data_IF_816290251974
#
_entry.id   IF_816290251974
#
_cell.length_a   1.000
_cell.length_b   1.000
_cell.length_c   1.000
_cell.angle_alpha   90.00
_cell.angle_beta   90.00
_cell.angle_gamma   90.00
#
_symmetry.space_group_name_H-M   'P 1'
#
loop_
_entity.id
_entity.type
_entity.pdbx_description
1 polymer ?
#
# COMPACT_ATOMS: atom_id res chain seq x y z
N UNK A 1 0.38 19.53 -28.08
CA UNK A 1 0.58 19.81 -26.95
C UNK A 1 0.48 18.78 -25.53
N UNK A 2 1.63 18.41 -24.54
CA UNK A 2 1.96 17.66 -24.00
C UNK A 2 0.96 16.78 -23.30
N UNK A 3 0.48 16.06 -22.97
CA UNK A 3 -1.31 15.53 -21.91
C UNK A 3 0.29 15.35 -20.75
N UNK A 4 -0.45 15.78 -19.73
CA UNK A 4 0.31 15.59 -18.38
C UNK A 4 -1.27 14.95 -17.68
N UNK A 5 -0.59 13.91 -16.65
CA UNK A 5 -1.44 13.38 -15.39
C UNK A 5 -1.31 13.66 -14.36
N UNK A 6 -1.76 13.60 -13.65
CA UNK A 6 -1.31 14.00 -11.78
C UNK A 6 -1.64 12.57 -10.95
N UNK A 7 -0.37 12.48 -10.72
CA UNK A 7 -0.97 11.35 -9.53
C UNK A 7 -0.76 12.13 -8.17
N UNK A 8 -1.93 11.82 -7.07
CA UNK A 8 -1.65 12.28 -5.60
C UNK A 8 -1.78 10.97 -5.08
N UNK A 9 -0.29 10.92 -4.20
CA UNK A 9 -0.18 9.43 -3.70
C UNK A 9 -0.10 10.53 -2.28
N UNK A 10 -0.62 9.84 -1.06
CA UNK A 10 -1.23 10.16 0.25
C UNK A 10 -0.70 8.82 0.92
N UNK A 11 0.28 8.31 1.30
CA UNK A 11 0.75 8.06 2.87
C UNK A 11 0.71 8.07 3.95
N UNK A 12 0.65 6.92 4.86
CA UNK A 12 0.46 7.69 6.74
C UNK A 12 1.57 8.62 6.90
N UNK A 13 2.39 8.73 6.59
CA UNK A 13 3.11 9.62 7.13
C UNK A 13 3.76 11.44 6.26
N UNK A 14 3.10 11.11 4.66
CA UNK A 14 3.66 12.06 3.80
C UNK A 14 2.65 11.65 2.72
N UNK A 15 2.60 12.88 1.95
CA UNK A 15 1.94 13.06 0.56
C UNK A 15 2.72 13.79 -0.40
N UNK A 16 2.14 13.36 -1.34
CA UNK A 16 3.03 14.18 -2.74
C UNK A 16 2.15 14.00 -4.28
N UNK A 17 2.57 14.88 -4.88
CA UNK A 17 1.90 15.42 -6.15
C UNK A 17 2.41 15.27 -6.88
N UNK A 18 2.68 14.13 -8.13
CA UNK A 18 3.81 14.06 -9.10
C UNK A 18 2.92 14.15 -10.45
N UNK A 19 3.03 14.96 -11.44
CA UNK A 19 3.12 15.15 -12.93
C UNK A 19 3.97 13.80 -13.77
N UNK A 20 2.90 12.99 -14.64
CA UNK A 20 3.70 12.36 -15.34
C UNK A 20 3.17 12.67 -16.72
N UNK A 21 4.19 12.15 -17.62
CA UNK A 21 3.83 12.34 -19.64
C UNK A 21 4.62 11.66 -20.16
N UNK A 22 4.13 11.07 -21.29
CA UNK A 22 5.04 10.36 -22.18
C UNK A 22 5.59 11.56 -23.23
N UNK A 23 7.06 11.26 -23.07
CA UNK A 23 7.88 11.88 -23.60
C UNK A 23 8.69 10.62 -25.01
N UNK A 24 8.67 10.73 -25.96
CA UNK A 24 9.52 10.04 -26.67
C UNK A 24 8.60 8.56 -26.54
N UNK A 25 7.52 8.38 -26.05
CA UNK A 25 7.48 6.73 -25.48
C UNK A 25 7.93 6.67 -24.42
N UNK A 26 8.38 7.28 -23.56
CA UNK A 26 8.91 7.18 -21.99
C UNK A 26 8.06 7.93 -20.73
N UNK A 27 7.75 7.42 -20.17
CA UNK A 27 7.25 8.19 -18.46
C UNK A 27 8.14 9.03 -18.08
N UNK A 28 7.63 10.47 -17.90
CA UNK A 28 8.79 11.33 -17.55
C UNK A 28 7.83 11.88 -16.42
N UNK A 29 8.39 11.94 -15.08
CA UNK A 29 8.21 12.03 -13.90
C UNK A 29 8.62 13.61 -13.29
N UNK A 30 7.69 14.23 -13.10
CA UNK A 30 7.95 15.80 -11.86
C UNK A 30 7.21 15.71 -10.61
N UNK A 31 8.00 15.68 -9.54
CA UNK A 31 7.56 15.99 -8.66
C UNK A 31 7.18 17.17 -8.09
N UNK A 32 5.99 17.89 -7.96
CA UNK A 32 5.46 19.04 -7.76
C UNK A 32 4.93 19.57 -6.72
N UNK A 33 4.55 18.98 -5.90
CA UNK A 33 4.66 19.17 -4.22
C UNK A 33 4.30 18.30 -3.31
N UNK A 34 4.98 18.40 -2.07
CA UNK A 34 5.07 17.60 -1.47
C UNK A 34 4.31 17.72 0.25
N UNK A 35 4.13 17.29 1.13
CA UNK A 35 3.16 17.66 2.16
C UNK A 35 3.62 16.30 3.58
N UNK A 36 3.70 16.57 4.62
CA UNK A 36 3.59 16.02 5.95
C UNK A 36 2.52 15.20 6.17
N UNK A 37 1.81 14.07 6.29
CA UNK A 37 1.19 13.33 7.08
C UNK A 37 1.30 12.54 8.00
N UNK A 38 0.18 12.45 9.28
CA UNK A 38 -0.01 11.66 10.32
C UNK A 38 -1.86 12.01 10.87
N UNK A 39 -1.54 10.96 11.95
CA UNK A 39 -2.80 11.66 13.11
C UNK A 39 -2.65 12.13 14.15
N UNK A 40 -4.24 12.69 13.63
CA UNK A 40 -4.22 13.87 14.52
C UNK A 40 -4.36 12.95 16.28
N UNK A 41 -3.63 13.05 17.65
CA UNK A 41 -4.18 12.81 19.19
C UNK A 41 -5.34 13.72 19.22
N UNK A 42 -6.97 13.46 19.62
CA UNK A 42 -7.43 14.02 20.21
C UNK A 42 -8.45 13.19 21.25
N UNK A 43 -8.19 13.41 22.52
CA UNK A 43 -9.69 12.74 23.43
C UNK A 43 -8.80 11.23 23.48
N UNK A 44 -7.89 10.91 23.22
CA UNK A 44 -7.35 9.51 23.65
C UNK A 44 -7.65 8.54 21.90
N UNK A 45 -7.86 9.45 21.08
CA UNK A 45 -8.24 8.87 19.95
C UNK A 45 -6.98 9.01 18.63
N UNK A 46 -6.98 8.40 18.17
CA UNK A 46 -5.82 8.66 16.59
C UNK A 46 -6.54 9.05 15.31
N UNK A 47 -6.68 9.98 14.90
CA UNK A 47 -7.82 10.45 13.74
C UNK A 47 -7.04 11.24 12.43
N UNK A 48 -7.73 10.80 11.19
CA UNK A 48 -6.88 11.46 10.20
C UNK A 48 -8.06 13.23 9.91
N UNK A 49 -7.46 14.06 9.53
CA UNK A 49 -7.94 15.33 9.61
C UNK A 49 -8.51 15.37 8.21
N UNK A 50 -9.23 15.42 7.11
CA UNK A 50 -9.73 15.35 6.20
C UNK A 50 -9.78 16.43 5.38
N UNK A 51 -9.90 17.19 6.01
CA UNK A 51 -10.20 18.32 5.42
C UNK A 51 -8.66 18.89 5.46
N UNK A 52 -8.12 19.20 6.45
CA UNK A 52 -6.72 18.99 6.02
C UNK A 52 -5.95 18.60 4.96
N UNK A 53 -5.87 17.21 4.98
CA UNK A 53 -6.04 16.26 3.66
C UNK A 53 -6.39 17.12 2.69
N UNK A 54 -7.89 17.29 2.27
CA UNK A 54 -8.16 17.58 0.83
C UNK A 54 -7.72 19.19 0.80
N UNK A 55 -7.72 19.99 1.55
CA UNK A 55 -6.55 21.11 1.68
C UNK A 55 -5.70 20.98 0.52
N UNK A 56 -4.66 20.04 1.06
CA UNK A 56 -3.10 19.57 0.67
C UNK A 56 -3.69 18.90 -1.00
N UNK A 57 -4.14 18.22 -1.12
CA UNK A 57 -4.65 17.67 -2.52
C UNK A 57 -5.20 19.24 -3.63
N UNK A 58 -5.87 20.05 -2.96
CA UNK A 58 -5.98 21.44 -3.94
C UNK A 58 -4.59 22.20 -3.84
N UNK A 59 -4.21 22.27 -2.95
CA UNK A 59 -2.93 22.95 -2.74
C UNK A 59 -1.67 22.51 -4.26
N UNK A 60 -1.31 21.13 -4.54
CA UNK A 60 -0.67 20.38 -5.37
C UNK A 60 -1.75 20.59 -6.22
N UNK A 61 -2.76 20.17 -6.55
CA UNK A 61 -3.46 20.91 -8.04
C UNK A 61 -3.23 22.35 -8.45
N UNK A 62 -3.16 23.32 -7.66
CA UNK A 62 -3.11 24.61 -7.35
C UNK A 62 -1.69 24.84 -8.58
N UNK A 63 -0.22 24.14 -7.87
CA UNK A 63 0.80 24.16 -8.22
C UNK A 63 1.01 23.58 -9.71
N UNK A 64 -0.06 22.86 -10.08
CA UNK A 64 0.09 22.50 -11.24
C UNK A 64 -0.36 23.96 -12.21
N UNK A 65 -1.02 24.83 -12.12
CA UNK A 65 -1.69 25.86 -12.86
C UNK A 65 -0.02 26.87 -12.73
N UNK A 66 0.54 26.80 -11.55
CA UNK A 66 1.44 27.60 -11.52
C UNK A 66 2.72 27.72 -12.14
N UNK A 67 2.70 26.36 -12.68
CA UNK A 67 4.07 25.65 -13.27
C UNK A 67 3.30 25.60 -14.90
N UNK A 68 2.43 26.11 -15.22
CA UNK A 68 1.56 26.24 -16.63
C UNK A 68 1.50 24.71 -17.09
N UNK A 69 1.38 24.01 -16.37
CA UNK A 69 1.54 22.13 -16.70
C UNK A 69 0.31 21.71 -16.37
N UNK A 70 -1.31 22.13 -17.18
CA UNK A 70 -1.84 21.83 -16.65
C UNK A 70 -2.52 19.92 -17.00
N UNK A 71 -3.04 19.11 -15.70
CA UNK A 71 -2.81 17.76 -16.32
C UNK A 71 -4.16 17.73 -16.95
N UNK A 72 -4.71 16.61 -17.75
CA UNK A 72 -5.92 16.22 -18.29
C UNK A 72 -6.57 15.13 -17.41
N UNK A 73 -6.19 14.42 -16.73
CA UNK A 73 -6.48 13.60 -15.44
C UNK A 73 -6.03 13.43 -14.10
N UNK A 74 -6.62 13.18 -13.37
CA UNK A 74 -5.79 13.24 -12.14
C UNK A 74 -6.53 11.96 -11.14
N UNK A 75 -5.17 10.92 -10.44
CA UNK A 75 -6.28 9.49 -9.88
C UNK A 75 -5.55 10.40 -8.32
N UNK A 76 -6.21 9.62 -7.59
CA UNK A 76 -5.44 9.62 -5.87
C UNK A 76 -5.57 7.98 -5.23
N UNK A 77 -4.54 7.76 -4.84
CA UNK A 77 -4.63 6.62 -3.90
C UNK A 77 -4.08 7.05 -2.14
N UNK A 78 -4.71 5.81 -1.37
CA UNK A 78 -4.00 6.06 -0.23
C UNK A 78 -3.67 4.92 0.39
N UNK A 79 -3.50 5.04 2.20
CA UNK A 79 -3.43 3.37 2.45
C UNK A 79 -4.59 2.89 2.36
N UNK A 80 -4.85 1.54 2.69
CA UNK A 80 -6.07 0.95 3.00
C UNK A 80 -7.30 1.02 4.09
N UNK A 81 -8.42 0.70 4.22
CA UNK A 81 -8.82 -0.05 5.40
C UNK A 81 -9.56 1.01 6.03
N UNK A 82 -9.21 2.28 5.80
CA UNK A 82 -9.83 3.65 6.73
C UNK A 82 -10.84 4.47 5.54
N UNK A 83 -12.35 4.95 6.08
CA UNK A 83 -13.42 5.29 5.41
C UNK A 83 -13.91 6.31 6.23
N UNK A 84 -15.42 7.26 5.79
CA UNK A 84 -16.15 7.75 5.88
C UNK A 84 -16.90 7.34 5.98
N UNK A 85 -17.70 7.50 6.88
CA UNK A 85 -19.26 7.65 6.95
C UNK A 85 -20.34 9.01 6.84
N UNK A 86 -21.21 9.01 5.27
CA UNK A 86 -21.61 10.22 5.32
C UNK A 86 -23.10 9.95 5.89
N UNK A 87 -23.87 11.34 5.81
CA UNK A 87 -25.53 10.93 6.11
C UNK A 87 -26.16 11.12 4.78
N UNK A 88 -27.69 11.51 4.65
CA UNK A 88 -28.21 11.85 3.96
C UNK A 88 -27.68 13.23 3.43
N UNK A 89 -27.23 14.22 3.68
CA UNK A 89 -26.67 15.57 3.09
C UNK A 89 -25.49 15.11 3.23
N UNK A 90 -24.80 14.21 2.70
CA UNK A 90 -23.31 14.03 2.90
C UNK A 90 -22.45 14.69 3.12
N UNK A 91 -22.67 14.66 4.29
CA UNK A 91 -22.14 14.89 5.92
C UNK A 91 -21.47 14.44 6.29
N UNK A 92 -20.24 13.64 6.93
CA UNK A 92 -19.44 13.26 7.79
C UNK A 92 -19.80 12.88 8.75
N UNK A 93 -20.07 11.43 9.29
CA UNK A 93 -21.12 11.33 11.10
C UNK A 93 -19.59 10.61 11.71
N UNK A 94 -19.59 11.57 12.62
CA UNK A 94 -18.79 10.86 13.61
C UNK A 94 -17.22 11.36 13.12
N UNK A 95 -16.31 11.16 13.53
CA UNK A 95 -14.82 10.94 13.88
C UNK A 95 -14.20 9.75 12.59
N UNK A 96 -13.28 10.60 11.89
CA UNK A 96 -12.98 9.66 11.01
C UNK A 96 -11.42 8.75 11.32
N UNK A 97 -11.46 7.99 11.89
CA UNK A 97 -10.66 7.36 12.87
C UNK A 97 -9.33 6.30 11.88
N UNK A 98 -8.26 6.62 12.72
CA UNK A 98 -6.70 6.25 11.81
C UNK A 98 -6.91 4.18 12.38
N UNK A 99 -6.08 3.89 11.62
CA UNK A 99 -6.27 2.14 11.48
C UNK A 99 -5.22 1.73 12.64
N UNK A 100 -4.58 2.68 13.15
CA UNK A 100 -3.69 2.43 14.49
C UNK A 100 -4.40 2.83 15.54
N UNK A 101 -6.13 3.49 15.51
CA UNK A 101 -6.32 3.40 16.63
C UNK A 101 -6.97 2.62 17.30
N UNK A 102 -7.25 2.21 19.15
CA UNK A 102 -7.23 1.16 19.81
C UNK A 102 -8.52 0.90 20.10
N UNK A 103 -9.50 1.52 18.72
CA UNK A 103 -10.82 1.39 19.28
C UNK A 103 -11.61 -0.36 18.85
N UNK A 104 -10.38 -1.05 18.07
CA UNK A 104 -10.80 -2.18 17.32
C UNK A 104 -10.25 -3.08 18.40
N UNK A 105 -9.73 -2.96 19.59
CA UNK A 105 -9.14 -3.85 20.13
C UNK A 105 -10.48 -4.50 20.47
N UNK A 106 -9.82 -6.22 20.58
CA UNK A 106 -11.82 -7.12 20.90
C UNK A 106 -12.52 -7.00 19.83
N UNK A 107 -12.37 -6.34 18.99
CA UNK A 107 -13.67 -6.76 18.06
C UNK A 107 -13.57 -7.74 17.01
N UNK A 108 -12.20 -8.45 16.61
CA UNK A 108 -12.31 -9.29 15.80
C UNK A 108 -13.43 -10.61 17.33
N UNK A 109 -12.85 -10.62 18.27
CA UNK A 109 -13.48 -11.53 18.90
C UNK A 109 -15.26 -11.26 18.69
N UNK A 110 -15.42 -10.18 18.32
CA UNK A 110 -17.22 -10.43 18.55
C UNK A 110 -17.41 -10.43 17.20
N UNK A 111 -16.55 -10.21 16.20
CA UNK A 111 -17.27 -10.57 14.72
C UNK A 111 -16.58 -11.99 14.62
N UNK A 112 -15.74 -12.63 15.69
CA UNK A 112 -16.20 -14.92 15.87
C UNK A 112 -17.02 -14.85 16.59
N UNK A 113 -17.87 -13.97 17.65
CA UNK A 113 -19.44 -14.74 17.79
C UNK A 113 -20.44 -14.97 16.87
N UNK A 114 -20.23 -14.22 15.46
CA UNK A 114 -21.09 -14.29 14.30
C UNK A 114 -20.58 -15.29 13.60
N UNK A 115 -19.40 -15.18 12.78
CA UNK A 115 -18.58 -15.68 12.06
C UNK A 115 -17.38 -16.39 12.35
N UNK A 116 -17.18 -17.47 12.46
CA UNK A 116 -15.80 -17.97 12.57
C UNK A 116 -14.63 -17.59 11.70
N UNK A 117 -13.27 -17.19 12.41
CA UNK A 117 -11.64 -16.50 11.64
C UNK A 117 -11.72 -17.70 10.03
N UNK A 118 -11.46 -18.86 10.33
CA UNK A 118 -11.64 -19.79 9.26
C UNK A 118 -12.36 -19.37 8.04
N UNK A 119 -13.86 -19.44 8.52
CA UNK A 119 -15.13 -18.87 7.36
C UNK A 119 -14.83 -17.92 7.41
N UNK A 120 -14.36 -16.99 7.76
CA UNK A 120 -14.55 -15.32 7.47
C UNK A 120 -13.22 -15.47 6.11
N UNK A 121 -12.16 -16.12 6.47
CA UNK A 121 -10.85 -16.35 5.71
C UNK A 121 -11.49 -17.02 4.31
N UNK A 122 -12.01 -17.89 4.66
CA UNK A 122 -12.55 -18.83 3.06
C UNK A 122 -13.50 -18.08 2.37
N UNK A 123 -14.14 -17.25 3.24
CA UNK A 123 -15.10 -16.22 1.86
C UNK A 123 -14.34 -14.76 1.54
N UNK A 124 -13.44 -14.28 2.33
CA UNK A 124 -12.76 -12.97 1.95
C UNK A 124 -11.82 -13.45 1.04
N UNK A 125 -10.83 -14.39 1.72
CA UNK A 125 -9.82 -14.93 1.41
C UNK A 125 -8.60 -13.54 1.98
N UNK A 126 -9.32 -12.55 2.96
CA UNK A 126 -8.56 -11.43 3.54
C UNK A 126 -7.81 -12.00 4.86
N UNK A 127 -6.27 -11.04 4.75
CA UNK A 127 -5.30 -11.55 6.13
C UNK A 127 -6.66 -11.37 7.47
N UNK A 128 -6.47 -11.78 8.36
CA UNK A 128 -6.65 -10.95 9.68
C UNK A 128 -5.58 -9.97 10.26
N UNK A 129 -6.19 -8.31 10.23
CA UNK A 129 -5.78 -7.13 11.21
C UNK A 129 -6.59 -6.81 11.81
N UNK A 130 -6.00 -6.50 13.15
CA UNK A 130 -7.19 -5.79 13.95
C UNK A 130 -8.10 -4.70 13.51
N UNK A 131 -7.08 -4.04 12.08
CA UNK A 131 -7.60 -2.61 11.99
C UNK A 131 -8.17 -2.41 10.54
N UNK A 132 -8.35 -3.73 10.27
CA UNK A 132 -9.14 -4.12 8.68
C UNK A 132 -11.15 -3.79 8.91
N UNK A 133 -11.34 -2.68 8.10
CA UNK A 133 -12.55 -2.09 8.06
C UNK A 133 -13.79 -2.81 8.69
N UNK A 134 -13.84 -4.12 8.50
CA UNK A 134 -14.75 -5.08 9.24
C UNK A 134 -14.86 -4.81 10.97
N UNK A 135 -13.62 -5.17 11.64
CA UNK A 135 -13.31 -4.42 12.70
C UNK A 135 -13.80 -3.03 13.13
N UNK A 136 -13.22 -2.25 12.21
CA UNK A 136 -13.49 -0.84 12.77
C UNK A 136 -14.92 -0.58 12.32
N UNK A 137 -15.73 -1.07 11.67
CA UNK A 137 -17.29 -0.65 11.67
C UNK A 137 -17.56 -1.98 12.97
N UNK A 138 -17.02 -2.79 13.42
CA UNK A 138 -17.94 -3.38 14.65
C UNK A 138 -17.36 -2.76 15.45
N UNK A 139 -16.73 -2.43 15.71
CA UNK A 139 -16.58 -0.32 16.69
C UNK A 139 -16.89 0.19 16.96
N UNK A 140 -18.19 0.79 15.56
CA UNK A 140 -18.76 1.56 15.87
C UNK A 140 -20.22 0.63 16.13
N UNK A 141 -20.57 -0.35 15.78
CA UNK A 141 -21.96 -0.98 16.16
C UNK A 141 -22.02 -0.96 16.98
N UNK A 142 -21.28 -1.70 17.86
CA UNK A 142 -20.98 -1.88 18.99
C UNK A 142 -20.74 -0.65 20.18
N UNK A 143 -20.37 0.25 19.97
CA UNK A 143 -19.76 1.68 21.00
C UNK A 143 -21.07 2.72 20.60
N UNK A 144 -21.53 2.77 19.01
CA UNK A 144 -22.27 4.18 18.38
C UNK A 144 -23.17 3.45 17.17
N UNK A 145 -23.58 2.71 17.80
CA UNK A 145 -24.41 2.15 16.49
C UNK A 145 -25.89 3.18 16.06
N UNK A 146 -25.99 4.53 16.45
CA UNK A 146 -26.74 5.66 15.70
C UNK A 146 -26.13 6.17 14.75
N UNK A 147 -24.25 6.07 14.75
CA UNK A 147 -23.93 6.82 13.43
C UNK A 147 -24.29 5.21 12.37
N UNK A 148 -23.99 4.20 12.17
CA UNK A 148 -24.07 3.37 11.30
C UNK A 148 -25.76 3.55 10.55
N UNK A 149 -26.24 3.73 11.79
CA UNK A 149 -28.30 3.64 11.92
C UNK A 149 -28.41 5.23 10.78
N UNK A 150 -27.90 6.63 10.98
CA UNK A 150 -27.95 7.20 10.16
C UNK A 150 -27.08 7.29 8.88
N UNK A 151 -26.24 6.54 8.90
CA UNK A 151 -25.40 6.71 7.23
C UNK A 151 -25.90 5.94 5.90
N UNK A 152 -25.76 6.79 4.88
CA UNK A 152 -26.55 6.49 3.79
C UNK A 152 -24.89 6.24 2.54
N UNK A 153 -23.80 6.75 3.52
CA UNK A 153 -22.57 5.62 2.27
C UNK A 153 -21.95 5.82 3.33
N UNK A 154 -20.94 4.54 2.79
CA UNK A 154 -19.87 4.31 2.99
C UNK A 154 -18.31 4.35 2.03
N UNK A 155 -17.23 5.49 2.45
CA UNK A 155 -16.68 5.85 1.17
C UNK A 155 -15.33 5.46 1.88
N UNK A 156 -14.70 4.82 0.73
CA UNK A 156 -12.87 4.62 1.37
C UNK A 156 -12.34 6.13 1.13
N UNK A 157 -11.16 6.42 2.29
CA UNK A 157 -10.64 7.85 2.19
C UNK A 157 -10.15 8.11 0.64
N UNK A 158 -9.79 8.09 -0.42
CA UNK A 158 -9.15 8.24 -1.51
C UNK A 158 -10.90 7.98 -2.50
N UNK A 159 -11.66 7.50 -2.21
CA UNK A 159 -12.72 7.51 -2.50
C UNK A 159 -13.60 8.70 -2.28
N UNK A 160 -13.69 9.03 -0.63
CA UNK A 160 -14.09 10.76 -0.63
C UNK A 160 -13.66 11.45 -0.89
N UNK A 161 -12.58 11.71 -1.88
CA UNK A 161 -11.44 12.69 -1.94
C UNK A 161 -12.23 13.15 -3.40
N UNK A 162 -12.09 11.70 -3.94
CA UNK A 162 -12.71 11.75 -5.25
C UNK A 162 -14.59 12.63 -5.73
N UNK A 163 -15.12 11.78 -4.74
CA UNK A 163 -16.11 12.62 -4.60
C UNK A 163 -16.46 14.36 -4.12
N UNK A 164 -15.54 14.32 -3.11
CA UNK A 164 -15.05 15.85 -2.69
C UNK A 164 -14.81 16.77 -4.17
N UNK A 165 -14.57 16.33 -5.24
CA UNK A 165 -13.75 17.06 -6.17
C UNK A 165 -14.93 17.06 -7.21
N UNK A 166 -15.23 15.90 -7.47
CA UNK A 166 -16.26 16.07 -8.71
C UNK A 166 -18.33 15.52 -8.01
N UNK A 167 -18.26 15.53 -7.00
CA UNK A 167 -19.83 15.36 -6.42
C UNK A 167 -19.95 14.07 -6.86
N UNK A 168 -19.75 13.07 -7.30
CA UNK A 168 -19.82 11.57 -7.78
C UNK A 168 -19.66 10.52 -6.83
N UNK A 169 -20.03 9.50 -5.88
CA UNK A 169 -19.41 8.72 -5.07
C UNK A 169 -19.35 7.56 -6.27
N UNK A 170 -18.45 7.07 -5.77
CA UNK A 170 -18.10 5.66 -6.39
C UNK A 170 -16.96 4.99 -5.01
N UNK A 171 -17.16 3.54 -5.27
CA UNK A 171 -16.27 3.01 -4.45
C UNK A 171 -15.23 2.07 -5.40
N UNK A 172 -13.79 2.16 -4.54
CA UNK A 172 -12.60 1.54 -5.31
C UNK A 172 -13.00 0.17 -4.69
N UNK A 173 -12.33 -0.73 -6.38
CA UNK A 173 -12.31 -2.05 -6.05
C UNK A 173 -11.09 -2.19 -4.86
N UNK A 174 -9.84 -2.16 -5.12
CA UNK A 174 -8.70 -2.62 -5.10
C UNK A 174 -8.35 -1.98 -2.99
N UNK A 175 -9.28 -1.09 -3.33
CA UNK A 175 -9.26 -0.36 -1.76
C UNK A 175 -10.44 -0.83 -0.83
N UNK A 176 -11.47 -1.04 -1.57
CA UNK A 176 -12.86 -1.79 -0.90
C UNK A 176 -12.19 -3.38 -0.82
N UNK A 177 -11.29 -3.67 -1.33
CA UNK A 177 -11.07 -5.56 -1.25
C UNK A 177 -10.00 -5.63 0.58
N UNK A 178 -9.38 -4.68 0.77
CA UNK A 178 -9.00 -4.55 1.95
C UNK A 178 -9.88 -4.56 2.93
N UNK A 179 -11.19 -3.98 2.61
CA UNK A 179 -12.06 -4.20 4.02
C UNK A 179 -12.57 -5.47 4.61
N UNK A 180 -11.94 -6.64 4.23
CA UNK A 180 -12.40 -7.93 4.35
C UNK A 180 -13.99 -8.38 4.73
N UNK A 181 -14.76 -7.79 3.81
CA UNK A 181 -16.05 -7.41 3.31
C UNK A 181 -16.82 -7.68 2.05
N UNK A 182 -15.60 -8.26 1.00
CA UNK A 182 -15.56 -8.37 -0.25
C UNK A 182 -15.73 -9.91 -0.81
N UNK A 183 -16.23 -10.18 -1.84
CA UNK A 183 -16.23 -11.43 -2.30
C UNK A 183 -15.41 -11.72 -3.01
N UNK A 184 -14.15 -12.32 -3.63
CA UNK A 184 -13.64 -12.56 -4.45
C UNK A 184 -13.84 -12.84 -5.50
N UNK A 185 -14.90 -14.01 -5.51
CA UNK A 185 -15.76 -14.08 -6.94
C UNK A 185 -16.29 -13.34 -7.65
N UNK A 186 -17.12 -12.17 -6.85
CA UNK A 186 -18.03 -11.41 -7.67
C UNK A 186 -17.35 -10.24 -8.05
N UNK A 187 -15.98 -9.66 -7.22
CA UNK A 187 -15.42 -8.59 -7.16
C UNK A 187 -16.38 -7.63 -6.05
N UNK A 188 -17.72 -7.88 -5.82
CA UNK A 188 -18.31 -6.97 -5.12
C UNK A 188 -18.63 -7.45 -3.74
N UNK A 189 -19.34 -6.27 -3.02
CA UNK A 189 -19.26 -6.46 -1.10
C UNK A 189 -20.35 -7.84 -0.81
N UNK A 190 -19.58 -8.72 -0.59
CA UNK A 190 -20.84 -9.70 0.01
C UNK A 190 -21.50 -9.38 0.91
N UNK A 191 -23.21 -9.60 0.42
CA UNK A 191 -23.90 -9.02 1.30
C UNK A 191 -24.85 -9.79 2.37
N UNK A 192 -24.51 -11.14 1.90
CA UNK A 192 -24.73 -12.09 3.39
C UNK A 192 -24.05 -11.40 4.59
N UNK A 193 -22.89 -11.74 4.40
CA UNK A 193 -21.80 -11.24 5.44
C UNK A 193 -22.37 -9.86 6.11
N UNK A 194 -22.14 -8.61 5.58
CA UNK A 194 -22.22 -7.41 5.60
C UNK A 194 -23.98 -7.71 6.21
N UNK A 195 -24.47 -8.16 6.51
CA UNK A 195 -25.81 -8.38 6.66
C UNK A 195 -25.99 -9.01 7.97
N UNK A 196 -25.27 -10.26 8.34
CA UNK A 196 -25.05 -11.25 9.44
C UNK A 196 -23.92 -10.63 10.36
N UNK A 197 -23.03 -9.42 9.95
CA UNK A 197 -22.36 -8.52 10.45
C UNK A 197 -23.37 -7.26 11.46
N UNK A 198 -24.61 -7.22 10.95
CA UNK A 198 -25.79 -6.22 11.32
C UNK A 198 -25.38 -4.84 10.66
N UNK A 199 -24.58 -4.84 9.45
CA UNK A 199 -24.33 -3.55 9.22
C UNK A 199 -25.05 -3.19 8.52
N UNK A 200 -25.72 -2.02 7.93
CA UNK A 200 -26.46 -1.56 6.69
C UNK A 200 -25.96 -1.48 5.55
N UNK A 201 -26.56 -2.87 4.43
CA UNK A 201 -25.99 -3.13 3.17
C UNK A 201 -26.37 -1.92 2.04
N UNK A 202 -27.34 -0.87 2.31
CA UNK A 202 -27.18 0.36 1.46
C UNK A 202 -26.09 1.66 1.70
N UNK A 203 -25.35 1.08 2.51
CA UNK A 203 -24.18 2.23 2.70
C UNK A 203 -23.15 2.04 1.84
N UNK A 204 -23.23 0.75 1.37
CA UNK A 204 -21.98 0.35 0.48
C UNK A 204 -22.28 0.16 -1.01
N UNK A 205 -21.60 1.32 -1.72
CA UNK A 205 -21.68 1.54 -2.98
C UNK A 205 -21.33 0.28 -4.03
N UNK A 206 -22.20 -0.06 -5.07
CA UNK A 206 -21.33 -1.44 -6.04
C UNK A 206 -19.88 -0.65 -6.56
N UNK A 207 -18.93 -1.87 -6.07
CA UNK A 207 -17.35 -1.64 -6.54
C UNK A 207 -17.25 -1.28 -7.87
N UNK A 208 -16.03 -0.57 -8.26
CA UNK A 208 -15.72 -0.35 -9.90
C UNK A 208 -14.32 -0.21 -9.67
N UNK A 209 -13.69 -1.10 -11.10
CA UNK A 209 -12.52 -1.47 -11.47
C UNK A 209 -11.78 0.24 -11.39
N UNK A 210 -9.91 0.39 -11.14
CA UNK A 210 -9.86 0.96 -11.56
C UNK A 210 -9.69 1.28 -13.24
N UNK A 211 -9.45 2.50 -13.22
CA UNK A 211 -9.32 2.70 -14.97
C UNK A 211 -11.04 3.70 -15.49
N UNK A 212 -11.55 3.44 -14.13
CA UNK A 212 -13.20 3.76 -14.23
C UNK A 212 -13.08 5.59 -14.34
N UNK A 213 -14.11 6.12 -14.88
CA UNK A 213 -13.84 8.04 -15.18
C UNK A 213 -15.26 8.28 -13.16
N UNK A 214 -14.42 8.75 -12.73
CA UNK A 214 -15.55 9.66 -11.45
C UNK A 214 -16.30 10.88 -11.97
N UNK A 215 -15.19 11.64 -13.04
CA UNK A 215 -16.25 12.54 -12.89
C UNK A 215 -15.50 13.99 -13.59
N UNK A 216 -15.51 15.12 -13.98
CA UNK A 216 -15.15 16.35 -14.05
C UNK A 216 -14.69 17.55 -12.54
N UNK A 217 -14.41 18.07 -12.54
CA UNK A 217 -14.40 18.91 -11.11
C UNK A 217 -15.48 19.35 -10.85
N UNK A 218 -16.21 19.83 -9.99
CA UNK A 218 -17.27 20.87 -9.53
C UNK A 218 -16.87 22.14 -9.75
N UNK A 219 -17.86 22.77 -10.01
CA UNK A 219 -17.78 24.40 -10.47
C UNK A 219 -16.95 25.11 -9.54
N UNK A 220 -16.90 25.44 -8.46
CA UNK A 220 -16.48 25.48 -6.95
C UNK A 220 -14.94 25.36 -7.11
N UNK A 221 -14.55 24.07 -7.39
CA UNK A 221 -13.42 23.61 -7.36
C UNK A 221 -12.35 24.26 -8.76
N UNK A 222 -13.05 23.56 -9.78
CA UNK A 222 -12.80 24.51 -11.04
C UNK A 222 -12.20 26.07 -10.71
N UNK A 223 -13.05 26.63 -10.17
CA UNK A 223 -12.93 28.05 -9.96
C UNK A 223 -11.49 28.20 -9.04
N UNK A 224 -11.60 27.58 -7.96
CA UNK A 224 -10.76 27.50 -7.42
C UNK A 224 -9.00 27.23 -7.59
N UNK A 225 -9.08 26.05 -8.16
CA UNK A 225 -8.14 25.87 -8.97
C UNK A 225 -7.78 26.29 -10.39
N UNK A 226 -8.57 26.89 -11.04
CA UNK A 226 -8.59 27.75 -12.39
C UNK A 226 -8.66 27.12 -13.35
N UNK A 227 -8.58 25.59 -13.66
CA UNK A 227 -8.43 24.34 -14.71
C UNK A 227 -9.62 23.82 -14.47
N UNK A 228 -10.15 22.97 -15.49
CA UNK A 228 -10.98 21.29 -15.25
C UNK A 228 -10.08 20.59 -15.67
N UNK A 229 -10.51 19.25 -15.36
CA UNK A 229 -9.73 18.00 -15.46
C UNK A 229 -10.93 17.08 -14.97
N UNK A 230 -10.26 15.41 -15.54
CA UNK A 230 -11.04 14.06 -15.43
C UNK A 230 -10.53 13.99 -13.97
N UNK A 231 -11.33 13.22 -12.88
CA UNK A 231 -10.87 12.46 -12.09
C UNK A 231 -11.01 11.34 -12.33
N UNK A 232 -10.02 9.78 -12.66
CA UNK A 232 -10.05 8.54 -12.86
C UNK A 232 -9.69 7.87 -11.42
N UNK A 233 -10.57 6.78 -11.64
CA UNK A 233 -9.85 6.09 -10.19
C UNK A 233 -9.18 5.32 -10.76
N UNK A 234 -8.06 4.94 -9.79
CA UNK A 234 -6.72 4.41 -9.97
C UNK A 234 -6.46 3.06 -9.02
N UNK A 235 -5.93 2.28 -8.60
CA UNK A 235 -5.32 0.94 -7.98
C UNK A 235 -5.74 2.08 -6.58
N UNK A 236 -6.70 2.46 -5.90
CA UNK A 236 -6.32 3.25 -5.28
C UNK A 236 -5.58 2.78 -3.89
N UNK A 237 -5.92 1.68 -3.41
CA UNK A 237 -4.75 1.05 -2.35
C UNK A 237 -3.48 1.36 -2.96
N UNK A 238 -2.64 2.16 -2.12
CA UNK A 238 -1.38 2.71 -2.59
C UNK A 238 -0.37 1.59 -3.12
N UNK A 239 -0.30 -0.24 -3.06
CA UNK A 239 0.18 -0.65 -2.98
C UNK A 239 -0.72 -1.88 -4.43
N UNK A 240 -1.58 -1.43 -4.63
CA UNK A 240 -2.44 -2.56 -5.82
C UNK A 240 -1.82 -0.84 -6.92
N UNK A 241 -1.61 0.12 -6.95
CA UNK A 241 -1.08 0.94 -7.84
C UNK A 241 0.51 1.16 -8.12
N UNK A 242 0.91 0.70 -7.31
CA UNK A 242 3.06 0.18 -7.00
C UNK A 242 2.68 -0.94 -7.58
N UNK A 243 1.99 -2.06 -7.59
CA UNK A 243 1.88 -3.40 -8.33
C UNK A 243 1.72 -3.45 -9.67
N UNK A 244 0.98 -2.18 -10.49
CA UNK A 244 0.78 -1.53 -11.52
C UNK A 244 2.11 -1.96 -12.27
N UNK A 245 3.15 -1.11 -11.80
CA UNK A 245 4.41 -0.69 -11.99
C UNK A 245 5.52 -1.43 -12.03
N UNK A 246 5.45 -2.85 -11.76
CA UNK A 246 6.16 -3.70 -12.01
C UNK A 246 6.32 -4.15 -13.24
N UNK A 247 7.96 -3.89 -13.57
CA UNK A 247 8.49 -3.90 -14.99
C UNK A 247 8.38 -5.37 -15.38
N UNK A 248 7.57 -6.33 -15.28
CA UNK A 248 7.51 -7.50 -15.37
C UNK A 248 6.39 -7.70 -17.10
N UNK A 249 7.09 -7.90 -18.14
CA UNK A 249 6.58 -7.92 -19.30
C UNK A 249 5.89 -9.69 -19.99
N UNK A 250 7.10 -10.53 -19.46
CA UNK A 250 7.23 -11.89 -19.49
C UNK A 250 7.34 -12.74 -18.51
N UNK A 251 6.66 -14.24 -18.33
CA UNK A 251 6.69 -14.86 -17.05
C UNK A 251 6.07 -14.62 -15.84
N UNK A 252 6.25 -15.37 -14.92
CA UNK A 252 5.61 -14.88 -13.80
C UNK A 252 6.77 -14.92 -12.84
N UNK A 253 6.89 -13.48 -11.79
CA UNK A 253 7.73 -13.21 -10.97
C UNK A 253 6.89 -12.67 -10.29
N UNK A 254 7.15 -12.85 -8.48
CA UNK A 254 7.36 -12.40 -7.32
C UNK A 254 7.56 -10.87 -7.08
N UNK A 255 6.56 -9.90 -6.35
CA UNK A 255 6.85 -8.55 -6.37
C UNK A 255 7.09 -8.30 -4.97
N UNK A 256 8.01 -7.56 -4.80
CA UNK A 256 8.38 -6.82 -3.38
C UNK A 256 7.95 -5.52 -3.63
N UNK A 257 6.84 -5.00 -2.49
CA UNK A 257 6.82 -3.55 -2.43
C UNK A 257 7.39 -3.09 -1.24
N UNK A 258 8.92 -2.57 -1.49
CA UNK A 258 9.42 -2.35 -0.53
C UNK A 258 9.54 -0.94 -0.08
N UNK A 259 8.85 -0.49 1.52
CA UNK A 259 8.46 0.72 1.93
C UNK A 259 9.16 0.59 3.63
N UNK A 260 8.63 0.94 4.11
CA UNK A 260 8.22 1.06 5.64
C UNK A 260 8.03 -0.68 6.37
N UNK A 261 6.90 -1.21 5.51
CA UNK A 261 6.56 -2.32 5.19
C UNK A 261 7.19 -3.30 4.28
N UNK A 262 7.43 -4.58 3.71
CA UNK A 262 7.67 -5.02 2.84
C UNK A 262 6.46 -6.16 1.99
N UNK A 263 5.98 -5.81 1.44
CA UNK A 263 4.92 -6.60 0.43
C UNK A 263 4.94 -7.68 -0.45
N UNK A 264 5.38 -9.00 0.01
CA UNK A 264 5.98 -9.90 -1.21
C UNK A 264 4.89 -10.52 -1.52
N UNK A 265 4.80 -10.66 -3.01
CA UNK A 265 3.65 -11.79 -3.49
C UNK A 265 3.82 -11.96 -5.09
N UNK A 266 2.21 -12.00 -5.34
CA UNK A 266 2.59 -12.86 -6.73
C UNK A 266 1.33 -11.86 -7.28
N UNK A 267 1.00 -11.86 -8.54
CA UNK A 267 -0.31 -11.56 -9.29
C UNK A 267 -1.03 -12.79 -9.65
N UNK A 268 -2.31 -13.00 -9.53
CA UNK A 268 -2.76 -14.34 -9.72
C UNK A 268 -4.25 -13.91 -10.29
N UNK A 269 -4.97 -14.94 -11.49
CA UNK A 269 -6.56 -14.38 -11.95
C UNK A 269 -7.31 -14.95 -10.93
N UNK A 270 -7.00 -15.90 -10.18
CA UNK A 270 -7.77 -16.45 -9.52
C UNK A 270 -7.45 -16.15 -8.01
N UNK A 271 -8.30 -16.14 -6.82
CA UNK A 271 -7.60 -15.99 -5.44
C UNK A 271 -7.22 -17.82 -4.93
N UNK A 272 -6.32 -17.38 -4.32
CA UNK A 272 -5.78 -18.33 -3.40
C UNK A 272 -6.21 -18.48 -2.03
N UNK A 273 -7.67 -19.54 -1.76
CA UNK A 273 -8.04 -19.25 -0.70
C UNK A 273 -8.14 -20.70 0.09
N UNK A 274 -6.50 -21.33 0.97
CA UNK A 274 -6.23 -22.25 1.55
C UNK A 274 -6.59 -22.32 2.57
N UNK A 275 -6.43 -23.84 3.59
CA UNK A 275 -6.26 -23.12 4.67
C UNK A 275 -4.57 -23.35 5.40
N UNK A 276 -3.70 -23.95 4.06
CA UNK A 276 -2.12 -23.26 4.43
C UNK A 276 -2.07 -21.54 4.09
N UNK A 277 -2.73 -21.09 3.40
CA UNK A 277 -3.20 -19.45 3.18
C UNK A 277 -3.36 -18.59 4.35
N UNK A 278 -4.46 -19.24 5.43
CA UNK A 278 -4.93 -18.84 6.07
C UNK A 278 -4.06 -18.75 7.40
N UNK A 279 -3.29 -19.82 7.23
CA UNK A 279 -2.38 -20.31 8.65
C UNK A 279 -1.25 -19.31 8.60
N UNK A 280 -0.57 -19.08 7.00
CA UNK A 280 0.33 -18.25 6.53
C UNK A 280 0.16 -16.67 6.53
N UNK A 281 -1.14 -16.32 7.11
CA UNK A 281 -1.79 -15.43 6.80
C UNK A 281 -1.09 -14.52 5.23
N UNK A 282 -1.76 -15.44 4.64
CA UNK A 282 -1.50 -14.46 3.05
C UNK A 282 -2.49 -13.64 2.87
N UNK A 283 -2.95 -13.27 2.03
CA UNK A 283 -3.92 -11.98 1.11
C UNK A 283 -4.39 -11.92 0.37
N UNK A 284 -5.41 -11.99 -0.29
CA UNK A 284 -5.51 -11.98 -1.34
C UNK A 284 -6.43 -10.47 -1.81
N UNK A 285 -5.85 -9.94 -1.94
CA UNK A 285 -5.65 -8.44 -2.53
C UNK A 285 -6.22 -7.83 -3.52
N UNK A 286 -7.35 -6.80 -4.06
CA UNK A 286 -7.05 -6.52 -5.33
C UNK A 286 -6.60 -5.95 -5.66
N UNK A 287 -6.31 -6.08 -7.34
CA UNK A 287 -4.96 -5.73 -8.07
C UNK A 287 -6.06 -5.00 -9.46
N UNK A 288 -5.18 -4.00 -10.50
CA UNK A 288 -6.12 -3.82 -11.43
C UNK A 288 -6.16 -4.95 -12.50
N UNK A 289 -7.43 -4.57 -13.72
CA UNK A 289 -7.65 -5.48 -14.72
C UNK A 289 -8.05 -6.90 -14.08
N UNK A 290 -8.91 -6.96 -12.80
CA UNK A 290 -9.24 -8.42 -12.39
C UNK A 290 -8.31 -9.27 -11.50
N UNK A 291 -7.24 -9.04 -11.34
CA UNK A 291 -6.16 -9.64 -10.42
C UNK A 291 -6.18 -8.88 -9.34
N UNK A 292 -5.79 -10.56 -8.38
CA UNK A 292 -5.90 -10.52 -7.26
C UNK A 292 -3.52 -10.40 -6.99
N UNK A 293 -3.68 -9.61 -5.68
CA UNK A 293 -2.29 -9.13 -5.14
C UNK A 293 -2.46 -10.66 -4.18
N UNK A 294 -1.74 -11.74 -4.07
CA UNK A 294 -1.58 -13.05 -3.49
C UNK A 294 -0.49 -12.11 -2.48
N UNK A 295 -0.60 -12.17 -1.22
CA UNK A 295 1.09 -11.38 -0.59
C UNK A 295 0.45 -11.32 0.69
N UNK A 296 2.03 -11.41 1.27
CA UNK A 296 1.93 -11.61 3.04
C UNK A 296 3.23 -9.80 3.16
N UNK A 297 2.70 -9.35 4.38
CA UNK A 297 3.19 -8.41 5.08
C UNK A 297 4.51 -9.06 5.48
N UNK A 298 5.35 -8.02 5.42
CA UNK A 298 6.73 -8.70 5.94
C UNK A 298 7.46 -7.40 6.68
N UNK A 299 8.03 -7.57 7.81
CA UNK A 299 8.57 -6.33 8.38
C UNK A 299 9.61 -6.15 7.41
N UNK A 300 9.63 -4.18 6.85
CA UNK A 300 10.39 -4.37 5.84
C UNK A 300 11.52 -3.14 6.05
N UNK A 301 11.48 -1.64 5.46
CA UNK A 301 12.84 -1.07 5.63
C UNK A 301 12.59 0.19 7.59
N UNK A 302 11.70 0.09 7.99
CA UNK A 302 11.01 0.33 8.82
C UNK A 302 12.33 0.20 9.99
N UNK A 303 13.15 -1.03 10.30
CA UNK A 303 14.12 -0.91 11.41
C UNK A 303 15.32 0.09 10.68
N UNK A 304 15.57 -0.17 9.66
CA UNK A 304 17.17 0.53 9.23
C UNK A 304 16.31 2.08 9.33
N UNK A 305 14.85 2.07 9.36
CA UNK A 305 15.08 3.73 9.13
C UNK A 305 14.75 4.51 10.31
N UNK A 306 14.49 3.18 11.43
CA UNK A 306 14.60 3.61 12.79
C UNK A 306 16.34 4.01 13.15
N UNK A 307 16.67 2.65 13.13
CA UNK A 307 18.36 2.68 13.58
C UNK A 307 18.86 4.34 12.78
N UNK A 308 18.73 4.48 11.56
CA UNK A 308 18.98 5.93 10.81
C UNK A 308 18.71 7.36 12.02
N UNK A 309 17.50 7.18 11.65
CA UNK A 309 16.58 8.26 13.16
C UNK A 309 16.92 8.12 14.01
N UNK A 310 17.99 6.92 14.74
CA UNK A 310 18.14 6.87 16.14
C UNK A 310 19.83 7.95 16.17
N UNK A 311 20.30 7.71 15.15
CA UNK A 311 21.78 8.26 14.69
C UNK A 311 21.36 9.70 14.36
N UNK A 312 20.28 10.39 14.27
CA UNK A 312 19.61 11.46 14.23
C UNK A 312 20.16 11.69 12.48
N UNK A 313 19.57 10.98 12.23
CA UNK A 313 20.06 11.11 10.33
C UNK A 313 21.19 11.48 9.49
N UNK A 314 22.30 10.92 10.46
CA UNK A 314 23.97 11.42 10.16
C UNK A 314 24.34 10.68 9.26
N UNK A 315 23.56 9.33 8.67
CA UNK A 315 23.84 8.30 7.55
C UNK A 315 23.24 8.63 6.46
N UNK A 316 23.11 8.71 5.04
CA UNK A 316 22.36 8.20 3.88
C UNK A 316 22.07 6.62 4.09
N UNK A 317 20.87 5.88 3.58
CA UNK A 317 20.79 4.92 3.43
C UNK A 317 21.82 4.47 2.58
N UNK A 318 22.23 4.99 1.36
CA UNK A 318 23.43 4.35 0.62
C UNK A 318 25.12 4.09 1.28
N UNK A 319 24.99 5.00 2.77
CA UNK A 319 26.03 5.05 3.47
C UNK A 319 26.03 3.59 4.21
N UNK A 320 24.15 3.56 4.95
CA UNK A 320 24.24 2.33 5.85
C UNK A 320 24.19 1.00 4.74
N UNK A 321 23.75 1.33 3.51
CA UNK A 321 24.16 -0.24 2.57
C UNK A 321 26.00 -0.58 2.76
N UNK A 322 26.67 0.55 2.33
CA UNK A 322 28.24 0.21 2.26
C UNK A 322 28.74 0.08 3.60
N UNK A 323 28.40 0.43 4.69
CA UNK A 323 28.59 -0.02 5.88
C UNK A 323 28.33 -1.44 6.16
N UNK A 324 26.96 -1.99 5.90
CA UNK A 324 26.74 -2.80 6.50
C UNK A 324 27.54 -4.09 5.80
N UNK A 325 27.89 -3.98 4.34
CA UNK A 325 28.76 -4.55 3.40
C UNK A 325 30.07 -4.89 3.86
N UNK A 326 30.80 -3.90 4.11
CA UNK A 326 31.92 -3.96 5.07
C UNK A 326 31.93 -4.95 6.48
N UNK A 327 30.63 -4.91 6.99
CA UNK A 327 30.46 -5.51 8.40
C UNK A 327 30.01 -7.08 7.83
N UNK A 328 29.36 -7.56 6.64
CA UNK A 328 29.04 -9.01 6.06
C UNK A 328 29.72 -9.97 6.80
N UNK A 329 31.02 -9.82 7.45
CA UNK A 329 31.25 -10.97 8.53
C UNK A 329 30.74 -11.16 9.59
N UNK A 330 29.28 -9.87 9.96
CA UNK A 330 28.94 -10.32 11.57
C UNK A 330 27.68 -11.22 11.57
N UNK A 331 28.01 -12.02 12.15
CA UNK A 331 27.15 -12.72 11.95
C UNK A 331 25.86 -13.43 12.44
N UNK A 332 25.82 -12.20 13.18
CA UNK A 332 24.17 -12.00 14.04
C UNK A 332 22.52 -11.76 13.23
N UNK A 333 21.26 -12.60 13.99
CA UNK A 333 20.32 -12.36 13.02
C UNK A 333 19.36 -12.39 13.93
N UNK A 334 18.09 -11.61 13.50
CA UNK A 334 16.77 -11.35 13.92
C UNK A 334 15.65 -11.85 13.47
N UNK A 335 14.98 -12.34 14.11
CA UNK A 335 13.56 -12.92 13.37
C UNK A 335 13.04 -11.51 13.27
N UNK A 336 13.02 -10.66 12.33
CA UNK A 336 12.58 -9.17 11.74
C UNK A 336 10.89 -8.90 12.36
N UNK A 337 10.02 -10.71 12.22
CA UNK A 337 8.34 -10.58 12.37
C UNK A 337 8.78 -10.59 14.15
N UNK A 338 9.26 -10.38 14.90
CA UNK A 338 9.26 -10.24 16.21
C UNK A 338 8.51 -9.22 16.59
N UNK A 339 7.43 -9.28 17.68
CA UNK A 339 6.51 -8.19 18.59
C UNK A 339 7.90 -7.09 18.69
N UNK A 340 8.98 -7.35 19.38
CA UNK A 340 9.57 -6.45 20.29
C UNK A 340 10.61 -5.34 18.82
N UNK A 341 10.08 -5.30 17.51
CA UNK A 341 10.53 -4.24 16.70
C UNK A 341 9.26 -3.96 15.87
N UNK A 342 8.18 -3.96 16.42
CA UNK A 342 7.21 -3.59 15.93
C UNK A 342 7.16 -2.05 16.10
N UNK A 343 7.26 -1.50 16.98
CA UNK A 343 7.28 -0.46 18.04
C UNK A 343 7.80 -0.10 19.22
N UNK A 344 9.35 -0.52 19.13
CA UNK A 344 10.37 -0.85 20.41
C UNK A 344 10.60 1.36 20.68
N UNK A 345 10.66 1.29 21.91
CA UNK A 345 11.30 2.80 22.41
C UNK A 345 12.70 2.80 21.59
N UNK A 346 13.41 2.42 21.48
CA UNK A 346 14.72 2.32 20.86
C UNK A 346 14.74 1.00 19.69
N UNK A 347 15.23 0.89 18.83
CA UNK A 347 15.17 0.12 17.85
C UNK A 347 16.81 -1.28 18.00
N UNK A 348 17.49 0.16 18.14
CA UNK A 348 18.82 0.20 18.41
C UNK A 348 19.21 -1.11 19.36
N UNK A 349 18.23 -0.87 20.59
CA UNK A 349 18.35 -1.59 21.65
C UNK A 349 17.33 -2.84 21.60
N UNK A 350 16.50 -2.63 20.78
CA UNK A 350 15.46 -4.08 20.87
C UNK A 350 16.60 -5.43 20.08
N UNK A 351 17.33 -4.84 19.22
CA UNK A 351 18.23 -5.51 18.05
C UNK A 351 19.65 -6.12 19.49
N UNK A 352 20.13 -5.46 19.95
CA UNK A 352 21.23 -5.45 20.47
C UNK A 352 20.72 -6.63 21.73
N UNK A 353 19.20 -6.12 22.45
CA UNK A 353 18.68 -7.52 23.56
C UNK A 353 18.12 -8.86 22.88
N UNK A 354 17.79 -8.65 21.38
CA UNK A 354 17.53 -9.65 21.02
C UNK A 354 18.35 -10.96 20.53
N UNK A 355 19.81 -10.05 20.37
CA UNK A 355 20.74 -10.98 19.93
C UNK A 355 21.53 -11.55 21.42
N UNK A 356 21.32 -10.39 22.44
CA UNK A 356 22.25 -10.92 23.43
C UNK A 356 21.02 -11.77 24.21
N UNK A 357 19.79 -11.89 24.06
CA UNK A 357 18.81 -13.11 24.37
C UNK A 357 18.99 -14.17 23.67
N UNK A 358 19.44 -14.05 22.50
CA UNK A 358 19.45 -15.51 21.87
C UNK A 358 20.60 -16.22 21.82
N UNK A 359 21.64 -15.33 22.41
CA UNK A 359 23.22 -15.96 22.55
C UNK A 359 24.07 -15.57 21.75
N UNK A 360 23.38 -14.81 20.66
CA UNK A 360 24.33 -14.15 19.36
C UNK A 360 25.39 -13.09 19.90
N UNK A 361 26.58 -12.86 19.11
CA UNK A 361 27.28 -11.56 19.18
C UNK A 361 25.94 -10.06 19.04
N UNK A 362 26.78 -9.49 19.89
CA UNK A 362 25.83 -8.12 20.05
C UNK A 362 26.68 -7.16 19.30
N UNK A 363 25.83 -6.67 18.06
CA UNK A 363 26.38 -5.52 17.42
C UNK A 363 26.63 -4.11 18.01
N UNK A 364 27.37 -3.41 17.77
CA UNK A 364 28.37 -1.88 18.76
C UNK A 364 28.50 -0.78 17.85
N UNK A 365 28.81 -1.69 16.24
CA UNK A 365 28.90 -0.51 15.65
C UNK A 365 27.28 -0.32 14.35
N UNK A 366 27.32 0.94 13.68
CA UNK A 366 26.45 1.38 13.00
C UNK A 366 26.54 -0.12 11.58
N UNK A 367 27.54 0.06 11.29
CA UNK A 367 28.09 -1.26 10.22
C UNK A 367 27.26 -2.28 10.42
N UNK A 368 27.82 -3.13 11.71
CA UNK A 368 27.15 -4.36 12.65
C UNK A 368 25.62 -4.41 12.36
N UNK A 369 25.27 -3.24 13.16
CA UNK A 369 23.50 -2.99 13.05
C UNK A 369 22.94 -2.60 12.09
N UNK A 370 23.14 -2.38 10.83
CA UNK A 370 22.92 -2.38 9.36
C UNK A 370 22.82 -3.78 8.57
N UNK A 371 24.28 -4.37 9.17
CA UNK A 371 24.63 -5.90 8.39
C UNK A 371 23.17 -6.96 9.11
N UNK A 372 23.01 -6.72 10.77
CA UNK A 372 22.05 -7.39 11.12
C UNK A 372 20.91 -7.01 10.11
N UNK A 373 20.29 -5.86 9.95
CA UNK A 373 18.84 -5.48 9.85
C UNK A 373 19.12 -6.04 7.92
N UNK A 374 19.59 -5.71 7.61
CA UNK A 374 19.68 -6.25 6.19
C UNK A 374 19.55 -7.70 5.42
N UNK A 375 20.79 -8.48 6.28
CA UNK A 375 20.96 -9.71 6.11
C UNK A 375 19.85 -10.48 7.02
N UNK A 376 18.80 -10.23 7.96
CA UNK A 376 17.79 -10.73 8.56
C UNK A 376 16.42 -10.32 7.97
N UNK A 377 16.47 -9.08 6.86
CA UNK A 377 15.61 -9.02 6.17
C UNK A 377 15.45 -9.86 4.87
N UNK A 378 16.73 -10.24 4.16
CA UNK A 378 16.57 -10.90 3.03
C UNK A 378 16.67 -12.41 3.50
N UNK A 379 16.93 -13.07 4.61
CA UNK A 379 16.34 -14.33 5.04
C UNK A 379 15.34 -13.95 5.21
N UNK A 380 13.90 -13.46 6.11
CA UNK A 380 12.96 -13.62 5.72
C UNK A 380 12.19 -13.30 4.33
N UNK A 381 13.18 -12.76 3.44
CA UNK A 381 12.37 -12.88 2.19
C UNK A 381 12.67 -14.46 1.34
N UNK A 382 13.65 -14.89 2.22
CA UNK A 382 14.05 -16.16 1.57
C UNK A 382 13.40 -17.45 1.95
N UNK A 383 12.85 -17.03 3.50
CA UNK A 383 11.67 -18.12 4.27
C UNK A 383 10.27 -17.77 2.67
N UNK A 384 9.77 -16.41 3.82
CA UNK A 384 8.59 -16.12 2.63
C UNK A 384 8.64 -16.64 1.08
N UNK A 385 9.67 -16.63 0.10
CA UNK A 385 9.39 -17.09 -1.03
C UNK A 385 8.77 -18.66 -0.97
N UNK A 386 9.74 -19.19 -0.34
CA UNK A 386 9.52 -21.25 -0.20
C UNK A 386 8.17 -20.70 0.30
N UNK A 387 7.57 -20.44 1.24
CA UNK A 387 6.01 -20.66 1.47
C UNK A 387 5.16 -20.25 0.87
N UNK A 388 5.75 -18.74 -0.21
CA UNK A 388 4.56 -18.75 -1.36
C UNK A 388 4.66 -19.65 -2.31
N UNK A 389 5.67 -20.42 -2.61
CA UNK A 389 5.77 -20.89 -4.01
C UNK A 389 5.35 -22.07 -3.48
N UNK A 390 5.12 -22.95 -2.26
CA UNK A 390 4.61 -24.01 -1.89
C UNK A 390 2.94 -23.60 -1.87
N UNK A 391 2.53 -22.92 -1.43
CA UNK A 391 1.10 -22.63 -1.13
C UNK A 391 0.68 -22.28 -2.45
N UNK A 392 1.02 -21.64 -3.43
CA UNK A 392 0.93 -21.11 -5.07
C UNK A 392 0.72 -22.64 -5.73
N UNK A 393 1.66 -23.42 -5.29
CA UNK A 393 2.08 -25.14 -6.44
C UNK A 393 2.77 -24.42 -7.23
N UNK A 394 3.81 -23.80 -7.35
CA UNK A 394 4.47 -23.20 -8.04
C UNK A 394 5.89 -22.18 -8.07
N UNK A 395 6.99 -22.54 -8.71
CA UNK A 395 8.30 -22.04 -8.90
C UNK A 395 8.01 -20.42 -9.60
N UNK A 396 8.53 -19.64 -9.05
CA UNK A 396 8.51 -18.37 -9.95
C UNK A 396 10.14 -18.08 -10.17
N UNK A 397 10.18 -17.54 -11.49
CA UNK A 397 12.05 -17.11 -11.81
C UNK A 397 12.11 -16.07 -11.36
N UNK A 398 11.96 -15.30 -10.64
CA UNK A 398 12.17 -13.85 -11.00
C UNK A 398 11.74 -12.76 -9.59
N UNK A 399 12.36 -12.05 -9.15
CA UNK A 399 12.21 -11.08 -8.26
C UNK A 399 11.64 -9.71 -8.69
N UNK A 400 10.73 -9.20 -8.37
CA UNK A 400 10.95 -7.58 -8.80
C UNK A 400 10.59 -6.73 -7.69
N UNK A 401 11.81 -5.96 -7.21
CA UNK A 401 11.79 -4.91 -5.75
C UNK A 401 11.31 -3.80 -6.42
N UNK A 402 10.52 -3.44 -5.61
CA UNK A 402 9.78 -1.98 -6.31
C UNK A 402 9.43 -1.13 -5.43
N UNK A 403 9.40 0.30 -5.20
CA UNK A 403 8.96 1.47 -4.27
C UNK A 403 10.73 1.83 -3.85
N UNK A 404 10.72 2.15 -2.73
CA UNK A 404 11.84 2.79 -2.25
C UNK A 404 12.82 1.83 -1.94
N UNK A 405 12.51 0.48 -1.19
CA UNK A 405 13.96 -0.50 -1.14
C UNK A 405 14.49 -1.34 -1.91
N UNK A 406 14.10 -0.66 -3.62
CA UNK A 406 15.10 -0.58 -4.90
C UNK A 406 16.89 -0.30 -4.87
N UNK A 407 16.41 0.90 -4.24
CA UNK A 407 17.43 1.87 -3.89
C UNK A 407 18.37 1.08 -3.25
N UNK A 408 17.88 -0.24 -2.10
CA UNK A 408 19.03 -0.67 -1.27
C UNK A 408 19.65 -1.77 -1.75
N UNK A 409 21.08 -1.35 -2.37
CA UNK A 409 21.87 -2.50 -3.77
C UNK A 409 22.30 -3.35 -2.21
N UNK A 410 22.37 -3.47 -1.42
CA UNK A 410 23.20 -4.69 -0.61
C UNK A 410 22.29 -5.71 -0.30
N UNK A 411 20.71 -4.93 0.29
CA UNK A 411 20.17 -5.62 0.32
C UNK A 411 19.27 -6.63 -0.53
N UNK A 412 19.31 -6.44 -2.40
CA UNK A 412 18.55 -6.34 -3.04
C UNK A 412 19.34 -7.64 -3.90
N UNK A 413 21.28 -7.48 -3.52
CA UNK A 413 21.85 -8.51 -3.91
C UNK A 413 22.07 -9.93 -2.67
N UNK A 414 21.56 -9.64 -1.37
CA UNK A 414 21.20 -10.35 -0.10
C UNK A 414 20.10 -11.26 -1.16
N UNK A 415 18.81 -10.39 -1.34
CA UNK A 415 17.67 -11.28 -1.25
C UNK A 415 17.81 -11.71 -2.57
N UNK A 416 18.97 -11.97 -3.09
CA UNK A 416 19.07 -12.69 -4.96
C UNK A 416 19.97 -13.74 -4.35
N UNK A 417 20.83 -13.89 -3.40
CA UNK A 417 21.73 -14.67 -2.35
C UNK A 417 20.48 -15.76 -1.45
N UNK A 418 19.76 -15.27 -0.85
CA UNK A 418 19.00 -15.99 0.12
C UNK A 418 18.01 -16.99 -0.95
N UNK A 419 17.78 -16.12 -1.67
CA UNK A 419 16.37 -16.93 -2.82
C UNK A 419 16.60 -17.79 -3.64
N UNK A 420 18.04 -17.24 -4.49
CA UNK A 420 18.41 -18.29 -5.44
C UNK A 420 17.77 -17.62 -6.57
N UNK A 421 17.29 -17.05 -6.69
CA UNK A 421 16.77 -16.09 -7.96
C UNK A 421 17.31 -14.65 -8.30
N UNK A 422 17.38 -14.13 -10.01
CA UNK A 422 16.97 -13.38 -10.26
C UNK A 422 16.40 -11.79 -9.63
N UNK A 423 17.04 -10.84 -8.83
CA UNK A 423 16.35 -9.89 -8.62
C UNK A 423 16.81 -8.31 -8.97
N UNK A 424 15.42 -8.21 -9.99
CA UNK A 424 14.99 -6.92 -10.50
C UNK A 424 14.44 -5.83 -9.97
N UNK A 425 15.38 -5.08 -9.73
CA UNK A 425 15.49 -3.47 -8.60
C UNK A 425 14.45 -2.07 -9.35
N UNK A 426 13.51 -2.24 -9.39
CA UNK A 426 12.95 -0.56 -9.74
C UNK A 426 11.66 -0.92 -10.39
N UNK A 427 11.05 0.15 -10.57
CA UNK A 427 11.10 1.89 -10.29
C UNK A 427 10.96 1.94 -8.33
N UNK A 428 11.76 3.27 -8.09
CA UNK A 428 11.77 3.74 -6.70
C UNK A 428 10.12 4.15 -6.63
N UNK A 429 9.49 4.82 -7.92
CA UNK A 429 8.40 5.84 -7.39
C UNK A 429 7.15 4.98 -7.80
N UNK A 430 7.11 3.70 -7.64
CA UNK A 430 6.34 2.48 -8.19
C UNK A 430 4.62 3.03 -7.93
N UNK A 431 4.40 3.64 -6.86
CA UNK A 431 3.12 3.90 -6.75
C UNK A 431 2.27 5.37 -7.68
N UNK A 432 3.22 6.14 -7.62
CA UNK A 432 2.93 7.16 -8.31
C UNK A 432 2.80 6.95 -10.18
N UNK A 433 3.51 5.87 -10.03
CA UNK A 433 3.63 5.47 -11.82
C UNK A 433 2.66 4.30 -11.85
N UNK A 434 2.10 3.75 -10.93
CA UNK A 434 0.91 3.12 -11.10
C UNK A 434 -0.18 3.75 -11.63
N UNK A 435 -0.08 4.61 -10.58
CA UNK A 435 -1.22 5.75 -10.53
C UNK A 435 -1.63 6.19 -11.77
N UNK A 436 -0.14 6.77 -12.62
CA UNK A 436 -0.55 7.38 -13.68
C UNK A 436 -0.61 6.54 -14.98
N UNK A 437 -0.26 5.28 -14.66
CA UNK A 437 -0.57 4.02 -15.95
C UNK A 437 -2.00 3.97 -15.57
N UNK A 438 -2.74 3.61 -14.84
CA UNK A 438 -4.25 3.54 -14.69
C UNK A 438 -4.66 5.05 -16.02
N UNK A 439 -4.40 5.84 -15.49
CA UNK A 439 -5.05 6.90 -15.88
C UNK A 439 -4.88 7.32 -17.43
N UNK A 440 -2.95 6.89 -17.90
CA UNK A 440 -2.44 6.77 -19.26
C UNK A 440 -3.85 5.80 -19.71
N UNK A 441 -3.78 4.50 -19.67
CA UNK A 441 -4.48 3.19 -19.89
C UNK A 441 -6.28 3.60 -20.22
N UNK A 442 -6.72 4.21 -19.26
CA UNK A 442 -7.89 5.27 -19.34
C UNK A 442 -8.00 6.57 -20.32
N UNK A 443 -6.93 7.06 -20.99
CA UNK A 443 -7.17 8.37 -21.86
C UNK A 443 -6.50 7.28 -23.09
N UNK A 444 -6.25 6.23 -23.55
CA UNK A 444 -5.74 5.22 -24.80
C UNK A 444 -4.75 5.66 -24.84
N UNK A 445 -3.34 6.14 -24.46
CA UNK A 445 -1.98 6.99 -24.66
C UNK A 445 -1.45 5.14 -24.24
N UNK A 446 -1.94 4.01 -23.44
CA UNK A 446 -1.58 3.05 -23.39
C UNK A 446 -2.52 2.07 -23.76
N UNK A 447 -2.21 0.88 -24.17
CA UNK A 447 -3.23 0.07 -24.81
C UNK A 447 -4.13 -0.86 -23.72
N UNK A 448 -3.01 -1.42 -22.42
CA UNK A 448 -3.70 -2.16 -21.76
C UNK A 448 -2.28 -2.43 -20.49
N UNK A 449 -2.04 -3.54 -19.65
CA UNK A 449 -1.40 -3.21 -18.44
C UNK A 449 -0.06 -3.78 -19.13
N UNK A 450 -0.13 -5.11 -20.15
CA UNK A 450 1.07 -5.09 -20.54
C UNK A 450 1.71 -4.29 -21.49
N UNK A 451 1.40 -3.11 -21.98
CA UNK A 451 2.02 -2.18 -22.75
C UNK A 451 2.22 -1.02 -21.53
N UNK A 452 1.73 -1.03 -20.58
CA UNK A 452 1.98 -0.39 -19.51
C UNK A 452 3.14 -0.43 -18.70
N UNK A 453 3.66 -2.25 -18.75
CA UNK A 453 4.26 -2.26 -17.80
C UNK A 453 5.76 -2.40 -18.78
N UNK A 454 5.85 -2.64 -20.16
CA UNK A 454 6.54 -2.70 -21.08
C UNK A 454 6.81 -1.21 -20.96
N UNK A 455 6.11 0.31 -21.20
CA UNK A 455 6.67 1.27 -21.26
C UNK A 455 7.23 1.70 -19.66
N UNK A 456 7.21 0.99 -18.50
CA UNK A 456 7.58 1.20 -17.30
C UNK A 456 9.34 0.45 -17.32
N UNK A 457 9.63 -0.41 -17.58
CA UNK A 457 10.51 -1.08 -17.55
C UNK A 457 11.46 -0.20 -18.92
N UNK A 458 11.10 0.32 -20.16
CA UNK A 458 11.94 1.52 -21.26
C UNK A 458 11.84 3.05 -20.62
N UNK A 459 11.33 2.90 -19.56
CA UNK A 459 11.16 4.64 -19.34
C UNK A 459 12.26 4.87 -17.70
N UNK A 460 12.72 3.63 -17.02
CA UNK A 460 13.14 3.48 -16.10
C UNK A 460 14.36 2.69 -15.72
N UNK A 461 15.25 3.28 -15.08
CA UNK A 461 16.54 2.26 -14.88
C UNK A 461 15.84 0.90 -14.28
N UNK A 462 16.04 -0.13 -14.40
CA UNK A 462 15.93 -1.76 -13.70
C UNK A 462 17.56 -2.12 -13.45
N UNK A 463 17.89 -2.21 -11.84
CA UNK A 463 19.15 -2.71 -11.79
C UNK A 463 18.82 -4.50 -11.70
N UNK A 464 19.71 -5.44 -11.95
CA UNK A 464 19.26 -6.59 -12.27
C UNK A 464 20.82 -7.05 -11.08
N UNK A 465 20.09 -8.21 -10.27
CA UNK A 465 21.17 -8.43 -9.29
C UNK A 465 20.95 -10.27 -9.10
N UNK A 466 21.82 -10.96 -9.52
CA UNK A 466 22.05 -12.43 -10.37
C UNK A 466 22.52 -13.09 -8.61
N UNK A 467 22.10 -13.89 -7.91
CA UNK A 467 22.66 -14.81 -7.12
C UNK A 467 24.11 -15.12 -6.70
N UNK A 468 25.16 -14.68 -5.93
CA UNK A 468 26.12 -15.25 -6.08
C UNK A 468 26.24 -16.75 -5.15
N UNK A 469 27.04 -17.71 -6.10
CA UNK A 469 27.05 -19.05 -5.50
C UNK A 469 28.11 -19.14 -4.08
#
# INVERSE_FOLDING_TARGET
>A
MEKYYLAVDIGASSGRHILGHLENGKIELEEIYRFENGMDHKDGKLLWNVERLFGEILNGMKKCKELGKLPVSMAIDTWAVDYVLLDEKDQILGDTYGYRDHRTDGMDAEVAKILLETELYARTGIQKQIFNTIYQLMAVEKKTPEILKQAKTLLMLPDYFGFRLTGNKLSEYTNGSTTQLVDPHTYQWDKELIQSLGYPEEIFLPLKMPGSKVGNLLPQIREEVGYDLEVVLCGSHDTASAVMAVPQTEGDGIYISSGTWSLMGIESLEPIITKEAAAANLTNEGGYDHRFRFLKNIMGLWMIQSVRHEYQDAYSFAQLCDMAEESRDFSSRVDVNNQSFLSPDSMIEAIKQYCQKTGQPVPETVGELAAVVYRSLAQSYGEAVKELETIAGRIYDSIHIIGGGSNAAYLNQLTADATGKNVYAGPGEATAIGNLLAQMIHAGDLADLKGARQCVRDSFEIKTYVPVN
#
